data_IF_971094865620
#
_entry.id   IF_971094865620
#
_cell.length_a   1.000
_cell.length_b   1.000
_cell.length_c   1.000
_cell.angle_alpha   90.00
_cell.angle_beta   90.00
_cell.angle_gamma   90.00
#
_symmetry.space_group_name_H-M   'P 1'
#
loop_
_entity.id
_entity.type
_entity.pdbx_description
1 polymer ?
#
# COMPACT_ATOMS: atom_id res chain seq x y z
N UNK A 1 -3.83 -25.96 16.82
CA UNK A 1 -3.36 -25.18 16.66
C UNK A 1 -1.99 -24.86 15.96
N UNK A 2 -3.12 -25.12 14.07
CA UNK A 2 -1.33 -25.32 13.30
C UNK A 2 -1.91 -23.93 12.58
N UNK A 3 -0.75 -22.80 13.22
CA UNK A 3 -0.82 -21.25 12.63
C UNK A 3 0.21 -21.12 12.43
N UNK A 4 0.96 -20.48 10.99
CA UNK A 4 1.75 -20.03 10.27
C UNK A 4 1.78 -18.51 9.96
N UNK A 5 2.86 -17.98 9.71
CA UNK A 5 2.82 -16.93 9.62
C UNK A 5 4.25 -16.64 8.54
N UNK A 6 4.02 -15.44 7.48
CA UNK A 6 4.83 -15.68 6.08
C UNK A 6 5.09 -14.22 5.86
N UNK A 7 6.29 -13.47 5.62
CA UNK A 7 6.68 -12.58 5.03
C UNK A 7 7.63 -12.67 4.06
N UNK A 8 7.39 -11.93 2.90
CA UNK A 8 8.49 -12.38 1.97
C UNK A 8 8.41 -11.11 0.79
N UNK A 9 9.37 -11.00 0.12
CA UNK A 9 9.69 -9.38 -0.64
C UNK A 9 10.53 -10.21 -1.69
N UNK A 10 9.99 -10.07 -3.10
CA UNK A 10 10.52 -10.79 -4.35
C UNK A 10 10.51 -9.55 -5.15
N UNK A 11 11.65 -9.81 -6.30
CA UNK A 11 12.26 -8.98 -7.43
C UNK A 11 11.97 -10.45 -8.40
N UNK A 12 11.01 -9.95 -9.29
CA UNK A 12 10.58 -11.28 -10.48
C UNK A 12 9.76 -12.30 -10.57
N UNK A 13 10.08 -13.31 -11.33
CA UNK A 13 8.67 -14.37 -10.98
C UNK A 13 9.29 -15.60 -9.98
N UNK A 14 9.12 -15.44 -8.83
CA UNK A 14 9.49 -16.36 -7.73
C UNK A 14 7.68 -16.80 -6.76
N UNK A 15 6.89 -16.18 -7.28
CA UNK A 15 5.44 -16.18 -6.92
C UNK A 15 5.34 -17.45 -7.00
N UNK A 16 5.29 -18.35 -7.80
CA UNK A 16 4.75 -19.58 -8.45
C UNK A 16 5.36 -20.93 -7.27
N UNK A 17 6.99 -20.22 -6.90
CA UNK A 17 8.21 -21.31 -6.26
C UNK A 17 6.98 -21.05 -4.90
N UNK A 18 6.64 -19.91 -3.92
CA UNK A 18 6.08 -19.72 -2.64
C UNK A 18 4.65 -20.58 -2.46
N UNK A 19 3.46 -20.37 -3.89
CA UNK A 19 2.60 -21.00 -4.16
C UNK A 19 3.11 -22.41 -3.60
N UNK A 20 3.71 -23.49 -4.23
CA UNK A 20 4.10 -24.28 -4.43
C UNK A 20 4.37 -24.83 -2.78
N UNK A 21 5.25 -24.26 -2.24
CA UNK A 21 5.82 -24.37 -0.88
C UNK A 21 4.01 -24.25 0.43
N UNK A 22 3.70 -22.76 0.06
CA UNK A 22 2.29 -22.94 0.41
C UNK A 22 1.19 -24.05 0.81
N UNK A 23 1.41 -24.37 -0.34
CA UNK A 23 0.00 -25.50 -0.54
C UNK A 23 0.88 -27.15 -0.34
N UNK A 24 2.07 -27.33 0.31
CA UNK A 24 2.52 -28.31 1.06
C UNK A 24 2.05 -28.08 2.71
N UNK A 25 1.61 -27.15 2.91
CA UNK A 25 0.95 -26.74 4.29
C UNK A 25 -0.28 -26.52 3.93
N UNK A 26 -0.99 -27.31 3.19
CA UNK A 26 -2.68 -26.61 3.04
C UNK A 26 -3.12 -27.00 4.55
N UNK A 27 -2.87 -28.46 5.43
CA UNK A 27 -3.36 -28.70 6.42
C UNK A 27 -3.74 -27.60 7.46
N UNK A 28 -2.92 -26.30 7.22
CA UNK A 28 -2.78 -24.80 8.14
C UNK A 28 -4.53 -24.54 8.59
N UNK A 29 -5.22 -24.36 9.59
CA UNK A 29 -6.24 -23.82 10.25
C UNK A 29 -6.08 -22.33 10.21
N UNK A 30 -4.69 -21.71 10.17
CA UNK A 30 -4.69 -19.99 10.32
C UNK A 30 -3.29 -20.02 9.64
N UNK A 31 -3.54 -18.65 9.03
CA UNK A 31 -2.49 -18.19 8.17
C UNK A 31 -2.22 -16.71 8.33
N UNK A 32 -1.39 -15.90 8.38
CA UNK A 32 -1.35 -14.20 8.21
C UNK A 32 0.19 -14.65 7.15
N UNK A 33 -0.11 -13.68 6.17
CA UNK A 33 0.79 -13.79 5.01
C UNK A 33 0.96 -12.35 4.02
N UNK A 34 2.11 -11.67 4.17
CA UNK A 34 2.63 -10.79 3.75
C UNK A 34 3.67 -11.17 2.72
N UNK A 35 3.15 -10.85 1.07
CA UNK A 35 3.79 -10.92 0.28
C UNK A 35 3.82 -9.97 -0.72
N UNK A 36 5.31 -9.23 -1.02
CA UNK A 36 5.25 -8.39 -2.02
C UNK A 36 5.99 -8.79 -3.31
N UNK A 37 5.53 -8.86 -4.52
CA UNK A 37 5.86 -9.56 -5.74
C UNK A 37 6.01 -7.80 -6.60
N UNK A 38 7.21 -7.59 -7.28
CA UNK A 38 7.67 -6.54 -7.96
C UNK A 38 8.04 -7.16 -9.06
N UNK A 39 7.14 -6.12 -10.53
CA UNK A 39 8.14 -6.83 -11.70
C UNK A 39 7.33 -8.46 -12.15
N UNK A 40 5.89 -7.97 -11.76
CA UNK A 40 5.32 -9.82 -12.24
C UNK A 40 4.36 -9.36 -13.54
N UNK A 41 4.19 -10.33 -14.20
CA UNK A 41 3.11 -10.33 -15.26
C UNK A 41 2.26 -9.72 -15.21
N UNK A 42 1.41 -9.81 -14.13
CA UNK A 42 -0.07 -9.85 -13.48
C UNK A 42 -0.41 -9.40 -12.38
N UNK A 43 -1.59 -8.41 -11.84
CA UNK A 43 -2.10 -7.89 -10.84
C UNK A 43 -2.28 -9.64 -9.87
N UNK A 44 -1.97 -9.45 -8.63
CA UNK A 44 -2.47 -10.35 -7.84
C UNK A 44 -3.46 -9.85 -7.35
N UNK A 45 -4.96 -10.28 -7.74
CA UNK A 45 -6.39 -9.80 -7.32
C UNK A 45 -7.01 -10.90 -6.49
N UNK A 46 -8.11 -10.25 -5.91
CA UNK A 46 -9.22 -11.94 -5.67
C UNK A 46 -9.60 -12.96 -6.01
N UNK A 47 -9.31 -12.87 -7.49
CA UNK A 47 -9.86 -14.23 -8.17
C UNK A 47 -8.27 -14.99 -8.16
N UNK A 48 -7.37 -14.17 -8.02
CA UNK A 48 -5.86 -15.08 -7.49
C UNK A 48 -6.19 -16.02 -6.38
N UNK A 49 -6.29 -14.79 -5.18
CA UNK A 49 -6.72 -15.45 -3.75
C UNK A 49 -7.29 -16.26 -4.00
N UNK A 50 -8.72 -16.72 -4.02
CA UNK A 50 -9.35 -17.75 -4.19
C UNK A 50 -8.64 -18.84 -4.63
N UNK A 51 -8.09 -18.93 -5.97
CA UNK A 51 -7.47 -19.81 -7.14
C UNK A 51 -5.84 -20.66 -6.19
N UNK A 52 -5.31 -19.39 -5.72
CA UNK A 52 -3.73 -19.96 -5.41
C UNK A 52 -3.45 -20.35 -4.21
N UNK A 53 -4.52 -19.58 -3.12
CA UNK A 53 -4.40 -20.21 -1.96
C UNK A 53 -5.60 -20.59 -1.30
N UNK A 54 -6.54 -20.28 -1.63
CA UNK A 54 -8.05 -20.82 -0.90
C UNK A 54 -8.54 -22.41 -0.97
N UNK A 55 -8.38 -22.39 -2.63
CA UNK A 55 -8.47 -23.58 -2.95
C UNK A 55 -7.43 -24.56 -2.79
N UNK A 56 -6.45 -24.45 -2.69
CA UNK A 56 -5.49 -25.34 -1.99
C UNK A 56 -5.35 -25.53 -0.17
N UNK A 57 -6.10 -24.62 0.11
CA UNK A 57 -6.03 -24.38 1.91
C UNK A 57 -7.47 -25.06 2.67
N UNK A 58 -7.96 -26.16 2.31
CA UNK A 58 -9.75 -26.07 2.67
C UNK A 58 -9.73 -26.11 4.08
N UNK A 59 -9.17 -26.44 5.10
CA UNK A 59 -9.01 -26.31 6.21
C UNK A 59 -8.68 -24.99 6.61
N UNK A 60 -8.35 -23.76 6.32
CA UNK A 60 -7.88 -21.84 6.44
C UNK A 60 -8.82 -21.75 6.78
N UNK A 61 -9.64 -20.84 8.46
CA UNK A 61 -10.40 -21.22 8.82
C UNK A 61 -10.25 -19.44 9.24
N UNK A 62 -9.19 -19.09 9.51
CA UNK A 62 -8.96 -17.70 9.62
C UNK A 62 -7.69 -17.02 8.83
N UNK A 63 -7.36 -16.41 7.67
CA UNK A 63 -6.89 -15.46 6.42
C UNK A 63 -7.00 -14.64 6.96
N UNK A 64 -5.39 -13.90 7.13
CA UNK A 64 -5.53 -12.69 7.18
C UNK A 64 -4.15 -12.38 6.40
N UNK A 65 -4.44 -11.48 5.32
CA UNK A 65 -3.06 -11.30 4.05
C UNK A 65 -3.00 -9.71 3.97
N UNK A 66 -1.67 -9.56 3.18
CA UNK A 66 -1.19 -8.46 2.33
C UNK A 66 -0.85 -8.44 1.20
N UNK A 67 -0.89 -8.80 0.04
CA UNK A 67 -0.34 -8.89 -1.06
C UNK A 67 -0.27 -8.05 -1.87
N UNK A 68 1.09 -7.34 -2.13
CA UNK A 68 1.47 -5.99 -2.84
C UNK A 68 1.89 -6.99 -4.41
N UNK A 69 1.72 -6.17 -5.43
CA UNK A 69 2.15 -6.87 -6.47
C UNK A 69 2.38 -5.04 -7.31
N UNK A 70 3.91 -5.16 -8.29
CA UNK A 70 3.89 -4.11 -9.13
C UNK A 70 4.01 -4.99 -10.78
N UNK A 71 3.67 -4.35 -11.25
CA UNK A 71 3.48 -4.66 -12.44
C UNK A 71 4.34 -3.45 -13.35
N UNK A 72 4.93 -3.98 -14.88
CA UNK A 72 5.01 -2.98 -16.01
C UNK A 72 4.08 -2.72 -16.90
N UNK A 73 3.53 -1.62 -17.62
CA UNK A 73 2.02 -1.37 -17.92
C UNK A 73 2.90 -0.78 -19.85
N UNK A 74 4.22 -0.77 -19.82
CA UNK A 74 4.44 -0.51 -21.08
C UNK A 74 4.33 -1.52 -22.12
N UNK A 75 4.44 -2.83 -21.82
CA UNK A 75 3.85 -3.84 -22.69
C UNK A 75 2.41 -4.40 -22.39
N UNK A 76 1.55 -3.55 -22.08
CA UNK A 76 0.19 -4.33 -21.08
C UNK A 76 -0.90 -2.60 -21.56
N UNK A 77 -1.82 -3.49 -22.09
CA UNK A 77 -3.12 -2.42 -22.47
C UNK A 77 -4.00 -2.37 -21.01
N UNK A 78 -3.16 -2.40 -19.47
CA UNK A 78 -4.14 -3.12 -18.57
C UNK A 78 -4.72 -1.88 -18.31
N UNK A 79 -6.15 -1.64 -17.79
CA UNK A 79 -6.87 -0.63 -17.45
C UNK A 79 -7.35 -1.40 -15.83
N UNK A 80 -6.40 -1.13 -14.76
CA UNK A 80 -6.58 -1.53 -13.47
C UNK A 80 -7.63 -0.47 -12.92
N UNK A 81 -8.87 -1.02 -12.65
CA UNK A 81 -9.56 -0.14 -11.62
C UNK A 81 -9.96 -0.96 -10.41
N UNK A 82 -10.05 0.00 -9.45
CA UNK A 82 -9.90 -0.20 -7.95
C UNK A 82 -11.56 -0.89 -8.07
N UNK A 83 -12.02 -0.68 -8.91
CA UNK A 83 -13.89 -1.13 -8.18
C UNK A 83 -13.82 -2.85 -9.21
N UNK A 84 -12.96 -3.04 -9.98
CA UNK A 84 -12.89 -4.32 -10.49
C UNK A 84 -12.26 -5.47 -9.52
N UNK A 85 -11.01 -4.57 -8.66
CA UNK A 85 -9.86 -5.42 -7.76
C UNK A 85 -11.25 -5.12 -6.57
N UNK A 86 -11.92 -4.78 -6.48
CA UNK A 86 -12.44 -5.02 -5.03
C UNK A 86 -13.85 -5.75 -5.23
N UNK A 87 -14.47 -5.73 -6.44
CA UNK A 87 -15.39 -6.65 -6.89
C UNK A 87 -14.64 -8.25 -6.66
N UNK A 88 -13.06 -8.55 -7.53
CA UNK A 88 -13.04 -9.93 -7.46
C UNK A 88 -12.95 -10.39 -6.24
N UNK A 89 -12.64 -9.21 -5.16
CA UNK A 89 -12.30 -10.02 -3.39
C UNK A 89 -13.72 -10.03 -2.94
N UNK A 90 -14.41 -9.50 -3.06
CA UNK A 90 -16.00 -9.56 -3.05
C UNK A 90 -16.69 -11.14 -3.56
N UNK A 91 -16.43 -11.35 -4.30
CA UNK A 91 -16.42 -12.71 -5.28
C UNK A 91 -16.00 -13.67 -4.51
N UNK A 92 -15.02 -13.34 -4.33
CA UNK A 92 -13.76 -14.59 -3.18
C UNK A 92 -14.43 -14.78 -2.48
N UNK A 93 -15.02 -14.26 -1.41
CA UNK A 93 -15.43 -14.60 -0.25
C UNK A 93 -15.23 -13.61 0.53
N UNK A 94 -14.09 -12.34 0.19
CA UNK A 94 -13.06 -11.48 0.60
C UNK A 94 -13.95 -10.46 1.45
N UNK A 95 -14.78 -10.39 1.52
CA UNK A 95 -15.95 -9.53 1.97
C UNK A 95 -15.30 -8.19 3.02
N UNK A 96 -14.13 -8.59 3.51
CA UNK A 96 -13.70 -7.80 4.68
C UNK A 96 -12.11 -7.25 4.40
N UNK A 97 -11.70 -7.83 2.68
CA UNK A 97 -10.55 -7.23 1.96
C UNK A 97 -10.77 -5.94 1.31
N UNK A 98 -9.48 -5.33 1.38
CA UNK A 98 -9.73 -3.85 0.12
C UNK A 98 -8.01 -3.89 -0.13
N UNK A 99 -8.28 -3.08 -1.21
CA UNK A 99 -7.52 -2.28 -1.86
C UNK A 99 -6.81 -1.12 -2.30
N UNK A 100 -5.24 -0.59 -2.17
CA UNK A 100 -4.91 0.33 -2.49
C UNK A 100 -3.79 0.01 -4.36
N UNK A 101 -4.08 1.06 -5.34
CA UNK A 101 -3.81 0.99 -6.03
C UNK A 101 -2.58 2.43 -6.32
N UNK A 102 -1.54 2.49 -6.37
CA UNK A 102 -0.86 3.21 -6.71
C UNK A 102 0.15 3.58 -8.26
N UNK A 103 0.16 4.24 -8.71
CA UNK A 103 0.99 4.64 -9.89
C UNK A 103 2.74 4.39 -9.28
N UNK A 104 3.64 4.14 -9.76
CA UNK A 104 5.00 4.30 -9.17
C UNK A 104 5.56 5.24 -10.53
N UNK A 105 4.89 4.62 -11.42
CA UNK A 105 5.79 5.69 -12.61
C UNK A 105 5.02 5.63 -13.81
N UNK A 106 5.29 6.42 -14.52
CA UNK A 106 4.30 6.23 -15.92
C UNK A 106 4.26 5.28 -16.46
N UNK A 107 5.32 3.89 -15.98
CA UNK A 107 5.07 2.50 -16.83
C UNK A 107 4.67 1.36 -15.78
N UNK A 108 4.46 1.83 -14.44
CA UNK A 108 4.91 1.12 -13.08
C UNK A 108 3.60 1.37 -12.31
N UNK A 109 2.95 0.17 -12.32
CA UNK A 109 1.59 0.26 -11.47
C UNK A 109 1.99 -0.87 -10.24
N UNK A 110 1.31 -0.20 -9.02
CA UNK A 110 1.33 -1.20 -7.41
C UNK A 110 -0.16 -1.20 -7.37
N UNK A 111 -0.38 -2.42 -7.31
CA UNK A 111 -1.94 -2.74 -6.20
C UNK A 111 -1.27 -3.88 -5.20
N UNK A 112 -1.87 -3.28 -4.08
CA UNK A 112 -1.51 -4.35 -2.71
C UNK A 112 -3.53 -4.26 -2.59
N UNK A 113 -3.96 -5.55 -1.84
CA UNK A 113 -4.67 -6.00 -1.46
C UNK A 113 -4.39 -6.45 -0.53
N UNK A 114 -5.64 -6.48 0.80
CA UNK A 114 -5.19 -6.75 1.87
C UNK A 114 -6.39 -6.98 2.61
N UNK A 115 -6.52 -7.97 3.76
CA UNK A 115 -7.75 -8.20 5.08
C UNK A 115 -7.55 -6.89 5.88
N UNK A 116 -9.01 -6.79 6.49
CA UNK A 116 -9.12 -6.47 7.73
C UNK A 116 -9.45 -6.74 9.10
N UNK A 117 -9.17 -6.28 10.04
CA UNK A 117 -8.62 -5.12 10.08
C UNK A 117 -6.92 -5.26 9.73
N UNK A 118 -6.34 -4.42 9.43
CA UNK A 118 -4.85 -4.60 9.01
C UNK A 118 -3.96 -4.97 9.96
N UNK A 119 -3.24 -5.90 9.73
CA UNK A 119 -2.50 -6.46 11.21
C UNK A 119 -1.19 -6.98 10.48
N UNK A 120 -0.46 -6.05 9.89
CA UNK A 120 0.81 -5.66 9.61
C UNK A 120 1.60 -4.53 10.13
N UNK A 121 2.72 -4.30 10.51
CA UNK A 121 3.54 -3.70 10.90
C UNK A 121 4.29 -2.18 9.96
N UNK A 122 4.14 -3.08 8.41
CA UNK A 122 4.89 -2.70 7.47
C UNK A 122 3.79 -2.39 6.10
N UNK A 123 3.51 -1.14 5.60
CA UNK A 123 2.86 -1.30 4.37
C UNK A 123 3.41 -0.46 3.48
N UNK A 124 3.32 -0.33 1.82
CA UNK A 124 4.24 -0.55 0.58
C UNK A 124 3.32 0.31 -0.31
N UNK A 125 3.81 1.20 -1.32
CA UNK A 125 3.48 1.74 -2.40
C UNK A 125 2.21 2.25 -2.10
N UNK A 126 2.17 2.97 -1.33
CA UNK A 126 0.71 4.09 -0.83
C UNK A 126 0.99 5.22 -1.97
N UNK A 127 -0.19 5.50 -2.72
CA UNK A 127 -0.16 6.89 -3.45
C UNK A 127 -1.15 8.07 -2.43
N UNK A 128 -1.46 8.98 -3.16
CA UNK A 128 -2.50 9.93 -3.01
C UNK A 128 -3.96 9.32 -2.86
N UNK A 129 -4.34 8.32 -3.27
CA UNK A 129 -5.75 7.69 -3.74
C UNK A 129 -5.11 6.43 -2.34
N UNK A 130 -5.82 6.14 -1.13
CA UNK A 130 -5.84 5.56 -0.16
C UNK A 130 -6.85 5.67 0.57
N UNK A 131 -7.41 3.85 1.00
CA UNK A 131 -8.95 3.90 2.06
C UNK A 131 -8.84 4.96 3.42
N UNK A 132 -9.99 5.51 3.67
CA UNK A 132 -10.07 6.14 4.84
C UNK A 132 -10.14 4.60 5.98
N UNK A 133 -8.88 4.25 6.32
CA UNK A 133 -8.73 3.74 7.32
C UNK A 133 -8.14 3.74 8.37
N UNK A 134 -7.68 3.20 9.66
CA UNK A 134 -6.58 3.42 10.70
C UNK A 134 -5.90 2.20 10.88
N UNK A 135 -5.17 2.49 9.68
CA UNK A 135 -3.82 1.59 9.98
C UNK A 135 -2.97 1.34 11.62
N UNK A 136 -4.09 0.91 12.62
CA UNK A 136 -2.83 0.93 13.89
C UNK A 136 -2.22 0.17 14.26
N UNK A 137 -1.57 -0.37 13.59
CA UNK A 137 -0.34 -1.55 13.78
C UNK A 137 1.06 -0.65 12.93
N UNK A 138 0.98 0.10 11.94
CA UNK A 138 1.70 0.18 10.95
C UNK A 138 2.89 1.35 11.46
N UNK A 139 4.26 1.23 10.86
CA UNK A 139 5.16 1.70 11.54
C UNK A 139 6.23 1.96 10.94
N UNK A 140 5.79 1.29 9.89
CA UNK A 140 6.87 1.88 8.95
C UNK A 140 5.97 1.77 7.82
N UNK A 141 5.78 2.97 6.75
CA UNK A 141 4.59 3.30 5.55
C UNK A 141 6.26 3.57 4.28
N UNK A 142 5.87 3.18 3.33
CA UNK A 142 6.62 4.18 2.22
C UNK A 142 5.16 3.96 1.31
N UNK A 143 5.51 5.45 1.16
CA UNK A 143 4.90 6.12 -0.01
C UNK A 143 5.82 6.50 -1.47
N UNK A 144 4.43 6.16 -2.42
CA UNK A 144 4.84 6.62 -3.27
C UNK A 144 3.79 6.45 -4.79
N UNK A 145 4.19 8.22 -5.83
CA UNK A 145 3.37 8.02 -6.39
C UNK A 145 4.34 8.77 -7.80
N UNK A 146 3.36 8.75 -9.11
CA UNK A 146 3.80 9.92 -9.99
C UNK A 146 3.48 11.30 -9.76
N UNK A 147 1.76 11.40 -9.25
CA UNK A 147 1.73 12.53 -9.31
C UNK A 147 2.10 13.53 -7.86
N UNK A 148 2.11 14.33 -7.69
CA UNK A 148 2.38 15.25 -6.82
C UNK A 148 1.64 14.81 -5.82
N UNK A 149 2.98 14.84 -4.39
CA UNK A 149 1.58 14.76 -3.10
C UNK A 149 1.69 16.30 -2.54
N UNK A 150 0.12 16.36 -2.52
CA UNK A 150 -0.55 17.35 -1.73
C UNK A 150 -0.52 17.68 -0.47
N UNK A 151 -0.56 18.72 0.37
CA UNK A 151 -0.51 18.83 1.81
C UNK A 151 -1.34 18.05 2.68
N UNK A 152 -2.92 17.87 2.05
CA UNK A 152 -3.76 16.81 2.55
C UNK A 152 -3.91 15.09 2.40
N UNK A 153 -2.79 15.29 2.07
CA UNK A 153 -2.16 13.75 2.09
C UNK A 153 -1.08 13.61 2.77
N UNK A 154 -0.72 14.57 3.74
CA UNK A 154 -0.27 14.25 4.60
C UNK A 154 -0.55 14.19 6.00
N UNK A 155 -1.72 15.14 6.03
CA UNK A 155 -2.83 15.25 6.95
C UNK A 155 -3.27 13.95 7.44
N UNK A 156 -3.98 13.25 6.12
CA UNK A 156 -4.53 11.64 6.26
C UNK A 156 -3.39 10.92 6.81
N UNK A 157 -1.98 11.12 6.22
CA UNK A 157 -1.20 10.34 6.94
C UNK A 157 -0.93 10.21 8.26
N UNK A 158 -1.01 11.39 8.97
CA UNK A 158 -0.91 11.62 10.62
C UNK A 158 -1.93 10.62 11.06
N UNK A 159 -3.42 10.91 10.38
CA UNK A 159 -4.69 10.27 11.11
C UNK A 159 -4.80 9.48 10.98
N UNK A 160 -4.36 8.30 9.70
CA UNK A 160 -4.63 6.84 9.15
C UNK A 160 -3.11 6.29 9.66
N UNK A 161 -2.46 6.79 10.39
CA UNK A 161 -0.87 5.74 10.91
C UNK A 161 -0.49 6.28 12.41
N UNK A 162 -1.52 6.06 13.52
CA UNK A 162 -0.95 6.73 14.78
C UNK A 162 0.46 6.61 15.08
N UNK A 163 0.52 5.36 14.95
CA UNK A 163 2.38 4.35 15.04
C UNK A 163 3.20 4.72 14.46
N UNK A 164 3.14 5.44 13.51
CA UNK A 164 4.04 6.19 12.04
C UNK A 164 5.58 5.91 13.21
N UNK A 165 6.45 5.17 13.00
CA UNK A 165 7.41 5.64 13.19
C UNK A 165 8.61 6.02 12.06
N UNK A 166 8.70 5.35 10.72
CA UNK A 166 9.03 5.12 9.46
C UNK A 166 8.20 6.07 8.49
N UNK A 167 8.54 7.11 7.98
CA UNK A 167 7.92 7.12 6.75
C UNK A 167 9.23 7.36 5.89
N UNK A 168 9.19 6.88 4.50
CA UNK A 168 9.98 7.26 3.23
C UNK A 168 8.60 7.53 2.29
N UNK A 169 9.23 8.50 1.43
CA UNK A 169 8.81 9.18 0.42
C UNK A 169 9.66 8.98 -1.00
N UNK A 170 8.56 8.67 -1.74
CA UNK A 170 9.20 8.58 -3.02
C UNK A 170 8.52 9.38 -4.26
N UNK A 171 9.08 10.08 -5.30
CA UNK A 171 8.15 10.73 -6.25
C UNK A 171 8.91 10.86 -7.61
N UNK A 172 9.57 10.27 -7.81
CA UNK A 172 10.61 10.55 -9.36
C UNK A 172 10.14 11.32 -10.37
N UNK A 173 8.48 11.52 -10.42
CA UNK A 173 8.24 12.33 -11.87
C UNK A 173 7.29 12.94 -11.40
N UNK A 174 6.99 13.82 -10.47
CA UNK A 174 6.29 14.73 -9.92
C UNK A 174 7.21 16.02 -11.14
N UNK A 175 6.97 16.47 -12.05
CA UNK A 175 7.11 17.46 -13.09
C UNK A 175 6.59 18.71 -12.69
N UNK A 176 5.44 18.79 -11.49
CA UNK A 176 4.40 19.51 -11.00
C UNK A 176 5.26 20.87 -10.40
N UNK A 177 6.25 22.43 -10.65
CA UNK A 177 5.91 22.55 -9.49
C UNK A 177 4.92 22.30 -8.69
N UNK A 178 4.53 22.22 -7.30
CA UNK A 178 3.28 22.55 -6.06
C UNK A 178 3.45 23.99 -6.54
N UNK A 179 2.10 24.24 -6.86
CA UNK A 179 1.98 26.04 -6.82
C UNK A 179 1.64 26.55 -5.63
N UNK A 180 2.69 27.32 -5.71
CA UNK A 180 2.85 28.19 -4.09
C UNK A 180 1.25 29.51 -4.24
N UNK A 181 0.86 29.11 -4.72
CA UNK A 181 -0.91 29.87 -5.02
C UNK A 181 -1.60 28.74 -4.15
N UNK A 182 -1.70 27.47 -4.83
CA UNK A 182 -2.06 26.06 -4.30
C UNK A 182 -1.80 26.11 -2.63
N UNK A 183 -0.70 26.58 -2.34
CA UNK A 183 -0.16 26.49 -0.50
C UNK A 183 -0.50 27.88 -0.11
N UNK A 184 -2.06 28.67 -0.49
CA UNK A 184 -2.25 30.22 -0.04
C UNK A 184 -3.64 30.27 -0.19
N UNK A 185 -4.07 30.12 -1.41
CA UNK A 185 -5.25 30.85 -2.15
C UNK A 185 -6.41 29.64 -2.37
N UNK A 186 -6.87 29.42 -0.94
CA UNK A 186 -8.31 29.04 -0.68
C UNK A 186 -8.42 28.33 0.53
N UNK A 187 -9.01 29.17 1.23
CA UNK A 187 -9.81 28.81 3.14
C UNK A 187 -8.36 28.70 3.75
N UNK A 188 -8.77 29.74 4.65
CA UNK A 188 -9.54 29.62 6.12
C UNK A 188 -10.10 28.41 6.60
N UNK A 189 -9.07 27.77 6.21
CA UNK A 189 -9.28 26.16 7.28
C UNK A 189 -8.01 26.01 7.60
N UNK A 190 -8.03 26.77 8.95
CA UNK A 190 -6.44 26.65 9.54
C UNK A 190 -6.08 24.75 10.08
N UNK A 191 -6.15 24.28 8.98
CA UNK A 191 -5.18 23.21 8.78
C UNK A 191 -3.91 23.25 9.85
N UNK A 192 -4.41 22.85 11.47
CA UNK A 192 -3.42 22.32 12.67
C UNK A 192 -2.63 21.96 11.63
N UNK A 193 -1.66 21.96 12.82
CA UNK A 193 0.17 21.34 11.99
C UNK A 193 -0.09 20.06 12.18
N UNK A 194 0.31 19.46 11.67
CA UNK A 194 0.64 18.12 11.45
C UNK A 194 1.77 17.11 12.53
N UNK A 195 0.93 16.74 13.27
CA UNK A 195 1.81 16.29 14.09
C UNK A 195 1.92 14.83 14.28
N UNK A 196 3.29 14.17 13.56
CA UNK A 196 4.00 12.84 13.92
C UNK A 196 3.88 12.40 14.74
N UNK A 197 3.63 12.24 16.10
CA UNK A 197 3.83 12.24 17.78
C UNK A 197 4.83 10.64 17.44
N UNK A 198 5.02 9.72 16.76
CA UNK A 198 5.92 8.66 16.80
C UNK A 198 6.88 8.76 16.02
N UNK A 199 7.32 9.72 14.74
CA UNK A 199 7.45 9.63 13.52
C UNK A 199 9.45 9.87 14.10
N UNK A 200 10.39 9.06 13.79
CA UNK A 200 11.77 8.67 14.01
C UNK A 200 12.77 8.82 13.14
N UNK A 201 12.15 8.82 11.93
CA UNK A 201 12.90 8.98 10.33
C UNK A 201 12.19 8.98 9.62
N UNK A 202 12.46 9.91 8.61
CA UNK A 202 11.80 10.19 7.38
C UNK A 202 12.88 10.61 6.66
N UNK A 203 12.57 9.63 5.28
CA UNK A 203 13.53 9.33 4.12
C UNK A 203 12.46 10.13 2.62
N UNK A 204 13.19 10.97 2.49
CA UNK A 204 12.50 11.88 1.13
C UNK A 204 13.64 11.57 -0.20
N UNK A 205 12.85 10.47 -0.77
CA UNK A 205 14.16 10.18 -1.83
C UNK A 205 13.45 10.60 -3.23
N UNK A 206 14.22 11.35 -4.08
CA UNK A 206 14.06 11.55 -5.47
C UNK A 206 12.64 12.59 -5.45
N UNK A 207 12.22 13.33 -4.78
CA UNK A 207 11.10 14.32 -4.47
C UNK A 207 11.61 15.49 -4.60
N UNK A 208 10.32 16.69 -4.92
CA UNK A 208 10.30 17.86 -4.77
C UNK A 208 10.69 18.25 -3.51
N UNK A 209 11.39 19.06 -3.33
CA UNK A 209 11.85 19.74 -1.83
C UNK A 209 11.41 20.68 -1.04
N UNK A 210 9.92 20.58 -1.54
CA UNK A 210 8.81 21.19 -0.90
C UNK A 210 8.13 20.24 -0.38
N UNK A 211 8.23 18.94 -0.32
CA UNK A 211 7.98 18.09 0.80
C UNK A 211 8.93 18.05 2.16
N UNK A 212 10.00 18.07 1.78
CA UNK A 212 10.91 18.62 3.14
C UNK A 212 10.04 19.57 4.27
N UNK A 213 10.09 20.99 2.92
CA UNK A 213 9.58 22.40 4.18
C UNK A 213 8.25 21.72 4.38
N UNK A 214 7.26 21.14 4.06
CA UNK A 214 6.07 20.61 4.62
C UNK A 214 6.32 19.91 6.46
N UNK A 215 7.41 19.12 6.02
CA UNK A 215 7.72 18.39 7.38
C UNK A 215 8.22 18.96 8.41
N UNK A 216 9.55 20.09 7.78
CA UNK A 216 10.23 20.98 8.39
C UNK A 216 9.99 22.05 9.01
N UNK A 217 9.01 22.48 8.22
CA UNK A 217 8.71 24.03 8.75
C UNK A 217 7.82 23.87 9.73
N UNK A 218 7.99 24.02 11.00
CA UNK A 218 7.04 24.29 12.37
C UNK A 218 6.50 25.35 12.65
N UNK A 219 7.08 26.35 11.16
CA UNK A 219 6.34 27.71 11.33
C UNK A 219 5.31 27.93 9.99
N UNK A 220 4.29 27.60 10.17
CA UNK A 220 3.63 28.63 8.79
C UNK A 220 1.88 29.16 9.50
N UNK A 221 2.20 30.18 10.41
CA UNK A 221 1.01 31.29 11.07
C UNK A 221 -0.01 31.34 9.91
#
# INVERSE_FOLDING_TARGET
MKCFSLKTYFRFQQYDQILSLLHRISYLESLTLYICVKGHNRIIDGTCVQNDFLAYMPQLHSFSFYINTSIDTRDLSYNVSRENIQQTLVNSGQQNATSIICNLTTYEIACSIFSLPFAFDYLEDVGNIFPNIVFSYVTCLLVQDCDAFRYEFFVRIAQSFPLLKYLRIFNIESRLPVDPLTLSSDHSQSYTMVEYLHLTSLDVGYSHKDYLEQFLNETKA
#
